data_IF_617563734299
#
_entry.id   IF_617563734299
#
_cell.length_a   1.000
_cell.length_b   1.000
_cell.length_c   1.000
_cell.angle_alpha   90.00
_cell.angle_beta   90.00
_cell.angle_gamma   90.00
#
_symmetry.space_group_name_H-M   'P 1'
#
loop_
_entity.id
_entity.type
_entity.pdbx_description
1 polymer ?
#
# COMPACT_ATOMS: atom_id res chain seq x y z
N UNK A 1 -23.35 -4.85 43.40
CA UNK A 1 -23.03 -3.57 42.61
C UNK A 1 -22.10 -2.38 42.62
N UNK A 2 -21.36 -2.61 41.66
CA UNK A 2 -20.11 -1.75 42.19
C UNK A 2 -20.03 -0.82 40.63
N UNK A 3 -20.71 0.32 40.41
CA UNK A 3 -20.47 1.05 39.39
C UNK A 3 -18.94 1.13 39.04
N UNK A 4 -18.31 0.40 38.33
CA UNK A 4 -17.33 1.02 37.88
C UNK A 4 -17.47 1.74 36.67
N UNK A 5 -16.69 3.27 37.05
CA UNK A 5 -16.33 4.47 36.34
C UNK A 5 -15.83 3.83 35.85
N UNK A 6 -16.28 3.94 34.24
CA UNK A 6 -16.35 4.09 33.10
C UNK A 6 -15.53 5.36 32.58
N UNK A 7 -14.06 5.34 32.67
CA UNK A 7 -13.20 6.30 32.22
C UNK A 7 -13.49 6.01 30.62
N UNK A 8 -14.39 6.91 29.99
CA UNK A 8 -14.61 7.40 29.01
C UNK A 8 -13.16 7.56 28.20
N UNK A 9 -12.53 6.25 26.89
CA UNK A 9 -11.18 6.56 26.48
C UNK A 9 -11.08 7.10 25.52
N UNK A 10 -10.48 8.62 25.85
CA UNK A 10 -10.53 9.60 24.76
C UNK A 10 -9.23 9.90 24.13
N UNK A 11 -8.27 8.64 24.21
CA UNK A 11 -6.77 8.48 23.14
C UNK A 11 -6.10 6.85 23.55
N UNK A 12 -5.65 6.88 22.30
CA UNK A 12 -4.98 5.97 22.64
C UNK A 12 -3.07 6.01 22.59
N UNK A 13 -2.32 5.38 23.19
CA UNK A 13 -0.84 5.60 22.94
C UNK A 13 -0.16 4.80 22.25
N UNK A 14 0.38 5.12 21.42
CA UNK A 14 1.36 4.05 19.78
C UNK A 14 2.84 4.64 20.82
N UNK A 15 3.08 3.00 21.14
CA UNK A 15 4.26 2.50 21.91
C UNK A 15 5.38 2.79 20.74
N UNK A 16 5.08 2.53 19.38
CA UNK A 16 6.33 2.67 18.48
C UNK A 16 7.85 1.64 18.47
N UNK A 17 8.81 1.68 18.10
CA UNK A 17 9.61 0.81 18.35
C UNK A 17 10.47 0.79 19.30
N UNK A 18 10.98 1.50 20.31
CA UNK A 18 12.00 2.01 21.30
C UNK A 18 11.08 2.95 22.06
N UNK A 19 11.28 2.59 23.58
CA UNK A 19 11.60 3.90 24.54
C UNK A 19 12.78 4.33 24.84
N UNK A 20 14.10 4.50 24.51
CA UNK A 20 15.35 4.62 24.87
C UNK A 20 15.35 5.97 23.47
N UNK A 21 15.76 6.97 24.20
CA UNK A 21 15.94 8.44 23.43
C UNK A 21 16.53 8.66 22.31
N UNK A 22 18.08 8.16 22.33
CA UNK A 22 19.11 8.02 21.64
C UNK A 22 18.88 7.27 19.94
N UNK A 23 17.94 5.66 20.48
CA UNK A 23 17.24 5.41 19.15
C UNK A 23 16.01 5.93 18.92
N UNK A 24 15.18 6.86 19.42
CA UNK A 24 14.01 7.22 19.01
C UNK A 24 14.49 8.36 17.96
N UNK A 25 15.62 8.96 18.61
CA UNK A 25 16.68 10.49 17.43
C UNK A 25 16.92 9.83 16.33
N UNK A 26 17.79 8.77 16.01
CA UNK A 26 18.09 8.16 15.47
C UNK A 26 16.85 7.17 14.32
N UNK A 27 16.23 7.03 14.54
CA UNK A 27 14.62 6.47 13.86
C UNK A 27 14.28 7.69 13.40
N UNK A 28 14.32 8.16 14.09
CA UNK A 28 13.52 10.09 13.72
C UNK A 28 13.93 10.31 12.12
N UNK A 29 15.35 10.24 12.60
CA UNK A 29 16.62 10.87 11.36
C UNK A 29 16.30 10.27 10.26
N UNK A 30 16.39 8.88 10.68
CA UNK A 30 16.21 7.58 9.41
C UNK A 30 15.05 7.64 8.46
N UNK A 31 14.00 8.07 9.26
CA UNK A 31 12.44 8.14 8.73
C UNK A 31 12.04 9.23 8.19
N UNK A 32 12.45 10.16 8.73
CA UNK A 32 12.15 11.22 8.00
C UNK A 32 13.00 11.40 6.85
N UNK A 33 14.00 11.00 6.45
CA UNK A 33 15.33 10.78 5.15
C UNK A 33 14.36 10.04 4.49
N UNK A 34 13.61 9.08 5.08
CA UNK A 34 13.08 7.82 3.97
C UNK A 34 11.96 8.69 3.17
N UNK A 35 10.75 9.89 4.32
CA UNK A 35 9.43 10.18 4.22
C UNK A 35 9.47 11.35 3.28
N UNK A 36 11.12 11.78 3.42
CA UNK A 36 11.18 13.39 2.25
C UNK A 36 11.76 11.95 0.39
N UNK A 37 12.42 11.47 0.77
CA UNK A 37 12.94 10.68 -0.52
C UNK A 37 11.49 10.42 -1.26
N UNK A 38 10.91 9.20 -0.36
CA UNK A 38 9.36 8.50 -0.87
C UNK A 38 8.74 9.60 -1.44
N UNK A 39 8.46 11.00 -1.06
CA UNK A 39 7.73 11.98 -1.76
C UNK A 39 7.70 12.60 -2.72
N UNK A 40 9.50 13.21 -2.72
CA UNK A 40 10.05 13.71 -3.89
C UNK A 40 10.17 13.06 -5.16
N UNK A 41 10.36 11.48 -4.74
CA UNK A 41 10.39 10.46 -5.92
C UNK A 41 9.35 10.41 -6.44
N UNK A 42 8.07 10.09 -5.87
CA UNK A 42 6.93 9.86 -6.60
C UNK A 42 6.26 10.88 -7.31
N UNK A 43 6.15 12.39 -6.24
CA UNK A 43 6.22 13.57 -7.11
C UNK A 43 6.48 14.06 -8.10
N UNK A 44 8.36 13.39 -8.22
CA UNK A 44 8.56 13.73 -9.34
C UNK A 44 8.40 12.63 -11.02
N UNK A 45 8.13 11.37 -9.98
CA UNK A 45 7.36 10.86 -11.33
C UNK A 45 5.99 11.50 -12.10
N UNK A 46 5.03 11.97 -11.03
CA UNK A 46 3.70 12.64 -11.32
C UNK A 46 4.13 13.70 -12.23
N UNK A 47 4.87 14.92 -11.71
CA UNK A 47 5.13 15.85 -12.75
C UNK A 47 5.77 15.45 -13.66
N UNK A 48 6.57 14.70 -13.81
CA UNK A 48 7.15 13.89 -15.72
C UNK A 48 6.25 13.69 -16.02
N UNK A 49 5.42 12.60 -15.71
CA UNK A 49 4.27 12.00 -16.16
C UNK A 49 3.21 13.26 -17.03
N UNK A 50 2.99 13.94 -16.28
CA UNK A 50 2.24 15.23 -16.81
C UNK A 50 2.98 16.08 -18.11
N UNK A 51 4.15 16.40 -17.75
CA UNK A 51 4.76 17.37 -18.60
C UNK A 51 5.13 16.51 -20.17
N UNK A 52 5.49 15.05 -19.97
CA UNK A 52 6.00 14.93 -21.43
C UNK A 52 4.60 13.69 -21.92
N UNK A 53 4.26 14.63 -23.02
CA UNK A 53 2.94 13.47 -23.86
C UNK A 53 3.01 12.37 -24.27
N UNK A 54 4.92 11.86 -24.59
CA UNK A 54 5.02 10.94 -24.64
C UNK A 54 5.08 9.34 -23.49
N UNK A 55 4.74 10.17 -22.41
CA UNK A 55 4.39 8.99 -21.35
C UNK A 55 2.70 9.22 -21.11
N UNK A 56 2.06 9.64 -21.72
CA UNK A 56 0.43 9.64 -21.73
C UNK A 56 -0.14 7.98 -22.56
N UNK A 57 0.54 7.42 -21.99
CA UNK A 57 0.05 6.03 -21.94
C UNK A 57 -0.88 5.28 -21.50
N UNK A 58 -1.15 4.41 -21.49
CA UNK A 58 -2.27 3.24 -20.18
C UNK A 58 -1.04 3.32 -19.08
N UNK A 59 -0.06 2.62 -19.33
CA UNK A 59 0.47 1.98 -18.22
C UNK A 59 1.22 3.23 -17.36
N UNK A 60 1.48 4.27 -17.80
CA UNK A 60 1.73 5.47 -17.13
C UNK A 60 0.95 6.06 -16.48
N UNK A 61 -0.15 6.26 -16.78
CA UNK A 61 -1.45 6.66 -16.18
C UNK A 61 -1.73 5.71 -14.90
N UNK A 62 -2.02 4.20 -15.22
CA UNK A 62 -1.74 3.70 -13.68
C UNK A 62 -1.01 3.94 -12.55
N UNK A 63 0.61 4.00 -13.25
CA UNK A 63 1.60 4.62 -12.91
C UNK A 63 1.65 5.99 -11.98
N UNK A 64 1.09 6.90 -12.53
CA UNK A 64 0.20 8.00 -11.96
C UNK A 64 -0.35 8.13 -11.16
N UNK A 65 -1.63 7.03 -11.38
CA UNK A 65 -2.69 6.99 -9.61
C UNK A 65 -1.69 6.46 -8.77
N UNK A 66 -0.85 5.10 -8.72
CA UNK A 66 0.38 4.64 -8.19
C UNK A 66 1.07 5.34 -7.21
N UNK A 67 1.80 6.30 -7.60
CA UNK A 67 2.35 7.30 -7.46
C UNK A 67 1.89 8.51 -6.73
N UNK A 68 0.02 8.93 -6.59
CA UNK A 68 -0.89 9.36 -6.13
C UNK A 68 -0.83 8.97 -4.55
N UNK A 69 -1.20 7.19 -4.94
CA UNK A 69 -1.44 7.16 -4.15
C UNK A 69 -0.63 6.85 -2.51
N UNK A 70 0.92 6.06 -3.30
CA UNK A 70 1.65 5.67 -2.51
C UNK A 70 2.23 7.23 -1.16
N UNK A 71 1.79 8.21 -2.22
CA UNK A 71 2.45 9.59 -1.46
C UNK A 71 1.30 9.82 -0.28
N UNK A 72 0.32 9.72 -0.35
CA UNK A 72 -0.70 9.61 0.57
C UNK A 72 -0.74 8.00 1.43
N UNK A 73 -0.49 7.31 0.96
CA UNK A 73 -0.09 6.14 1.72
C UNK A 73 0.76 6.69 3.15
N UNK A 74 2.17 7.13 2.54
CA UNK A 74 3.20 7.56 3.39
C UNK A 74 2.88 8.57 4.51
N UNK A 75 1.84 9.62 3.65
CA UNK A 75 1.35 10.93 4.41
C UNK A 75 0.15 10.78 5.77
N UNK A 76 -0.27 9.38 5.56
CA UNK A 76 -1.38 8.90 6.52
C UNK A 76 -0.33 8.60 7.57
N UNK A 77 0.57 7.41 7.31
CA UNK A 77 1.04 6.88 8.40
C UNK A 77 2.75 7.60 9.04
N UNK A 78 3.05 7.83 8.37
CA UNK A 78 4.28 8.26 8.86
C UNK A 78 4.65 9.94 9.51
N UNK A 79 4.07 10.69 9.50
CA UNK A 79 4.18 11.82 10.04
C UNK A 79 3.75 11.88 11.68
N UNK A 80 2.97 11.29 11.89
CA UNK A 80 2.37 10.69 13.19
C UNK A 80 3.30 10.00 13.84
N UNK A 81 3.84 9.13 13.06
CA UNK A 81 5.16 7.65 13.58
C UNK A 81 6.12 9.06 13.80
N UNK A 82 6.54 9.85 13.13
CA UNK A 82 7.65 11.21 13.48
C UNK A 82 7.42 11.85 14.73
N UNK A 83 6.15 12.16 14.62
CA UNK A 83 5.79 13.25 15.80
C UNK A 83 6.25 12.21 17.01
N UNK A 84 5.67 11.05 16.94
CA UNK A 84 5.97 10.44 18.76
C UNK A 84 7.17 10.07 18.56
N UNK A 85 8.44 9.91 17.67
CA UNK A 85 9.69 9.83 18.03
C UNK A 85 10.05 10.70 18.66
N UNK A 86 9.84 11.93 17.66
CA UNK A 86 10.40 13.03 18.31
C UNK A 86 9.66 14.10 19.49
N UNK A 87 8.54 13.79 19.88
CA UNK A 87 7.76 14.46 21.05
C UNK A 87 7.80 12.86 22.28
N UNK A 88 7.53 13.59 23.64
CA UNK A 88 7.29 12.34 24.70
C UNK A 88 5.79 12.32 24.51
N UNK A 89 4.87 13.05 24.13
CA UNK A 89 3.73 12.67 23.93
C UNK A 89 3.59 11.52 22.59
N UNK A 90 2.78 9.80 22.72
CA UNK A 90 2.74 9.27 21.77
C UNK A 90 1.60 8.92 21.83
N UNK A 91 0.05 9.88 22.02
CA UNK A 91 -0.64 9.92 22.32
C UNK A 91 -1.76 10.10 21.04
N UNK A 92 -2.32 9.36 20.46
CA UNK A 92 -3.14 9.48 19.52
C UNK A 92 -4.87 9.99 19.78
N UNK A 93 -5.40 10.56 19.10
CA UNK A 93 -6.97 10.93 19.80
C UNK A 93 -8.10 9.87 19.00
N UNK A 94 -8.92 9.00 19.36
CA UNK A 94 -9.99 7.91 18.94
C UNK A 94 -10.45 8.47 17.66
N UNK A 95 -10.94 9.65 17.21
CA UNK A 95 -11.30 9.74 15.50
C UNK A 95 -9.92 9.73 14.82
N UNK A 96 -8.82 10.37 15.43
CA UNK A 96 -7.81 10.71 14.58
C UNK A 96 -7.32 8.82 14.16
N UNK A 97 -7.10 8.11 15.40
CA UNK A 97 -6.14 6.70 15.01
C UNK A 97 -7.60 6.10 14.09
N UNK A 98 -8.79 6.21 14.19
CA UNK A 98 -10.05 5.45 13.00
C UNK A 98 -9.67 5.80 11.75
N UNK A 99 -9.40 7.44 11.90
CA UNK A 99 -9.41 7.73 10.39
C UNK A 99 -8.14 7.02 9.76
N UNK A 100 -7.26 7.22 10.68
CA UNK A 100 -5.72 6.33 9.91
C UNK A 100 -6.39 4.99 9.78
N UNK A 101 -6.85 3.99 10.72
CA UNK A 101 -6.87 3.06 10.23
C UNK A 101 -7.99 2.95 8.91
N UNK A 102 -9.23 3.62 8.87
CA UNK A 102 -9.40 3.79 7.23
C UNK A 102 -9.01 4.03 5.96
N UNK A 103 -8.42 5.39 6.07
CA UNK A 103 -7.14 5.48 5.60
C UNK A 103 -6.64 4.42 4.75
N UNK A 104 -5.78 4.17 5.37
CA UNK A 104 -4.98 2.90 5.39
C UNK A 104 -5.20 1.51 4.29
N UNK A 105 -6.56 1.22 4.92
CA UNK A 105 -7.25 0.17 4.26
C UNK A 105 -7.71 0.59 2.95
N UNK A 106 -8.42 2.30 2.92
CA UNK A 106 -8.71 2.38 1.81
C UNK A 106 -7.84 2.61 0.57
N UNK A 107 -6.45 3.03 0.90
CA UNK A 107 -5.27 3.15 0.31
C UNK A 107 -4.88 1.58 -0.22
N UNK A 108 -4.34 0.47 0.60
CA UNK A 108 -4.34 -0.69 0.44
C UNK A 108 -5.18 -1.48 -0.42
N UNK A 109 -6.02 -1.26 -0.13
CA UNK A 109 -7.88 -2.06 -1.16
C UNK A 109 -7.28 -1.40 -2.49
N UNK A 110 -7.38 -0.02 -2.16
CA UNK A 110 -7.09 0.68 -3.77
C UNK A 110 -5.74 0.17 -4.57
N UNK A 111 -4.33 0.09 -4.23
CA UNK A 111 -3.42 -0.65 -4.43
C UNK A 111 -3.81 -2.00 -4.92
N UNK A 112 -3.97 -2.80 -4.14
CA UNK A 112 -4.43 -4.00 -4.97
C UNK A 112 -5.44 -4.30 -6.21
N UNK A 113 -6.56 -3.72 -6.28
CA UNK A 113 -6.77 -3.65 -7.55
C UNK A 113 -6.31 -2.55 -8.44
N UNK A 114 -5.52 -1.60 -8.07
CA UNK A 114 -4.31 -1.33 -9.33
C UNK A 114 -3.34 -1.78 -9.87
N UNK A 115 -2.89 -2.60 -8.95
CA UNK A 115 -1.43 -3.69 -9.29
C UNK A 115 -2.56 -4.89 -10.20
N UNK A 116 -3.39 -5.14 -9.69
CA UNK A 116 -4.23 -6.30 -11.05
C UNK A 116 -4.51 -5.65 -12.33
N UNK A 117 -5.21 -4.51 -12.25
CA UNK A 117 -5.62 -3.68 -13.37
C UNK A 117 -4.01 -2.98 -14.24
N UNK A 118 -3.26 -3.10 -13.15
CA UNK A 118 -2.03 -2.76 -13.68
C UNK A 118 -1.25 -4.00 -14.81
N UNK A 119 -1.04 -5.16 -14.12
CA UNK A 119 -1.01 -6.80 -14.71
C UNK A 119 -2.03 -7.01 -15.96
N UNK A 120 -3.01 -6.89 -15.67
CA UNK A 120 -3.89 -7.51 -16.80
C UNK A 120 -3.97 -5.82 -18.47
N UNK A 121 -3.41 -4.57 -18.09
CA UNK A 121 -2.92 -4.03 -18.79
C UNK A 121 -1.52 -4.45 -19.67
N UNK A 122 -0.53 -4.73 -18.88
CA UNK A 122 0.27 -5.50 -18.90
C UNK A 122 0.32 -7.32 -19.91
N UNK A 123 -1.19 -7.24 -19.79
CA UNK A 123 -1.64 -8.99 -20.43
C UNK A 123 -1.98 -8.82 -21.74
N UNK A 124 -2.34 -7.46 -21.82
CA UNK A 124 -3.61 -6.94 -23.32
C UNK A 124 -2.65 -6.59 -24.22
N UNK A 125 -1.24 -5.37 -23.28
CA UNK A 125 0.35 -5.47 -24.73
C UNK A 125 0.80 -6.12 -25.20
N UNK A 126 1.28 -7.47 -24.18
CA UNK A 126 2.04 -8.33 -24.77
C UNK A 126 1.30 -9.51 -25.19
N UNK A 127 0.18 -9.96 -25.20
CA UNK A 127 -0.58 -11.04 -25.53
C UNK A 127 -1.52 -10.90 -26.60
N UNK A 128 -2.21 -9.71 -26.31
CA UNK A 128 -3.21 -9.24 -27.73
C UNK A 128 -3.00 -7.83 -27.93
N UNK A 129 -1.29 -7.19 -28.73
CA UNK A 129 -1.13 -6.41 -29.12
C UNK A 129 -2.11 -5.59 -29.81
N UNK A 130 -2.68 -6.24 -31.03
CA UNK A 130 -3.70 -5.85 -31.78
C UNK A 130 -5.15 -5.44 -31.50
N UNK A 131 -5.37 -5.58 -30.27
CA UNK A 131 -6.94 -5.25 -30.11
C UNK A 131 -6.42 -4.60 -28.71
N UNK A 132 -5.29 -4.37 -27.87
CA UNK A 132 -4.96 -2.77 -26.93
C UNK A 132 -5.08 -1.78 -27.18
N UNK A 133 -5.22 -0.94 -28.00
CA UNK A 133 -5.37 -0.10 -28.18
C UNK A 133 -7.24 0.25 -28.51
N UNK A 134 -7.87 -0.52 -28.87
CA UNK A 134 -9.28 -0.40 -28.64
C UNK A 134 -9.77 -1.07 -27.30
N UNK A 135 -9.26 -2.00 -26.56
CA UNK A 135 -9.66 -1.73 -25.11
C UNK A 135 -9.07 -1.25 -23.82
N UNK A 136 -7.51 -0.80 -23.99
CA UNK A 136 -7.05 -0.18 -23.54
C UNK A 136 -7.39 1.53 -23.78
N UNK A 137 -8.31 1.93 -24.70
CA UNK A 137 -8.39 3.48 -24.68
C UNK A 137 -8.56 4.26 -23.53
N UNK A 138 -8.53 5.75 -23.23
CA UNK A 138 -8.40 6.46 -22.38
C UNK A 138 -9.55 6.67 -20.90
N UNK A 139 -11.02 6.49 -22.09
CA UNK A 139 -11.82 6.22 -21.20
C UNK A 139 -11.55 4.99 -20.30
N UNK A 140 -11.70 4.10 -20.66
CA UNK A 140 -11.39 2.60 -20.06
C UNK A 140 -10.67 2.90 -18.83
N UNK A 141 -9.53 3.36 -19.37
CA UNK A 141 -8.69 3.43 -18.38
C UNK A 141 -9.25 4.17 -17.39
N UNK A 142 -9.86 5.46 -17.41
CA UNK A 142 -9.98 6.39 -16.56
C UNK A 142 -11.60 5.39 -15.73
N UNK A 143 -11.97 4.78 -16.17
CA UNK A 143 -13.25 3.98 -15.78
C UNK A 143 -12.44 2.81 -14.94
N UNK A 144 -11.65 2.22 -15.54
CA UNK A 144 -10.70 1.05 -14.19
C UNK A 144 -10.25 1.41 -13.42
N UNK A 145 -9.33 2.87 -13.37
CA UNK A 145 -8.68 3.77 -11.85
C UNK A 145 -10.15 4.04 -10.90
N UNK A 146 -10.87 4.49 -11.77
CA UNK A 146 -12.09 5.12 -11.03
C UNK A 146 -12.47 4.10 -10.13
N UNK A 147 -13.39 2.56 -10.56
CA UNK A 147 -13.41 1.62 -10.24
C UNK A 147 -12.72 0.69 -9.26
N UNK A 148 -11.53 1.01 -8.85
CA UNK A 148 -10.08 0.73 -8.24
C UNK A 148 -10.47 1.50 -6.49
N UNK A 149 -10.36 3.25 -7.31
CA UNK A 149 -10.62 3.54 -6.18
C UNK A 149 -12.19 3.40 -5.44
N UNK A 150 -12.98 3.87 -5.72
CA UNK A 150 -14.44 3.57 -5.42
C UNK A 150 -14.70 2.05 -4.62
N UNK A 151 -13.91 1.43 -5.34
CA UNK A 151 -14.12 -0.26 -4.69
C UNK A 151 -12.98 -0.21 -3.66
N UNK A 152 -12.27 0.35 -3.46
CA UNK A 152 -10.97 0.89 -2.22
C UNK A 152 -11.68 1.80 -1.06
N UNK A 153 -12.37 2.37 -1.30
CA UNK A 153 -12.84 3.17 -0.62
C UNK A 153 -14.33 2.80 0.14
N UNK A 154 -15.00 1.54 -0.69
CA UNK A 154 -15.79 1.51 -0.19
C UNK A 154 -15.89 -0.14 0.45
N UNK A 155 -15.12 -0.89 0.26
CA UNK A 155 -14.54 -2.25 0.35
C UNK A 155 -14.21 -2.28 2.58
N UNK A 156 -13.26 -1.29 2.83
CA UNK A 156 -13.02 -1.27 3.95
C UNK A 156 -14.23 -0.40 4.95
N UNK A 157 -15.07 0.22 4.59
CA UNK A 157 -16.10 1.02 5.68
C UNK A 157 -16.89 -0.13 6.49
N UNK A 158 -17.45 -1.33 5.87
CA UNK A 158 -17.92 -2.08 6.72
C UNK A 158 -17.13 -2.44 8.11
N UNK A 159 -15.77 -3.00 8.01
CA UNK A 159 -15.00 -3.70 9.15
C UNK A 159 -14.54 -2.50 9.96
N UNK A 160 -14.49 -1.50 9.22
CA UNK A 160 -14.11 -0.22 9.92
C UNK A 160 -15.25 0.10 10.98
N UNK A 161 -16.48 -0.01 10.14
CA UNK A 161 -17.27 0.61 11.70
C UNK A 161 -17.43 -0.03 12.58
N UNK A 162 -17.10 -1.80 12.08
CA UNK A 162 -17.52 -2.96 13.27
C UNK A 162 -16.23 -2.76 14.82
N UNK A 163 -15.00 -2.20 13.81
CA UNK A 163 -14.04 -1.93 14.92
C UNK A 163 -13.99 -1.19 15.61
N UNK A 164 -14.58 0.24 15.04
CA UNK A 164 -15.12 1.78 15.74
C UNK A 164 -16.30 1.14 16.91
N UNK A 165 -17.07 0.60 16.64
CA UNK A 165 -18.28 0.59 17.51
C UNK A 165 -17.75 -0.43 18.90
N UNK A 166 -16.61 -1.44 19.02
CA UNK A 166 -16.02 -2.20 19.82
C UNK A 166 -15.79 -1.23 21.05
N UNK A 167 -16.49 -1.88 22.32
CA UNK A 167 -16.11 -1.49 23.67
C UNK A 167 -14.32 -1.67 23.67
N UNK A 168 -13.52 -0.28 24.31
CA UNK A 168 -12.45 -0.37 24.62
C UNK A 168 -12.46 -0.43 26.18
N UNK A 169 -11.98 -1.22 27.10
CA UNK A 169 -11.35 -0.85 28.07
C UNK A 169 -9.91 -1.48 28.70
N UNK A 170 -9.72 -0.85 29.75
CA UNK A 170 -8.62 -1.74 30.01
C UNK A 170 -7.37 -0.99 29.71
N UNK A 171 -6.22 -1.31 29.68
CA UNK A 171 -4.71 -0.63 28.49
C UNK A 171 -5.34 0.51 27.66
N UNK A 172 -4.99 1.69 27.05
CA UNK A 172 -5.09 2.25 26.09
C UNK A 172 -3.92 2.34 24.84
N UNK A 173 -2.93 1.44 25.34
CA UNK A 173 -1.71 1.03 24.85
C UNK A 173 -1.61 0.15 23.67
N UNK A 174 -1.36 0.60 22.03
CA UNK A 174 -1.21 -0.08 21.20
C UNK A 174 0.29 -0.30 21.16
N UNK A 175 0.84 -1.38 20.59
CA UNK A 175 1.90 -2.11 20.47
C UNK A 175 2.27 -2.19 19.30
N UNK A 176 2.23 -0.69 18.58
CA UNK A 176 2.36 -0.55 16.78
C UNK A 176 2.97 1.40 16.76
N UNK A 177 3.17 1.23 15.64
CA UNK A 177 3.83 3.32 15.61
C UNK A 177 2.68 3.56 14.56
N UNK A 178 1.54 2.81 14.24
CA UNK A 178 0.07 3.30 13.55
C UNK A 178 -0.87 2.60 14.06
N UNK A 179 -1.84 3.12 13.70
CA UNK A 179 -3.18 2.49 14.15
C UNK A 179 -3.13 1.49 13.09
N UNK A 180 -3.37 0.26 13.55
CA UNK A 180 -3.42 -1.35 12.48
C UNK A 180 -4.95 -2.10 13.20
N UNK A 181 -5.69 -2.81 12.80
CA UNK A 181 -6.68 -3.63 13.12
C UNK A 181 -6.18 -4.74 14.12
N UNK A 182 -5.17 -5.56 13.42
CA UNK A 182 -4.61 -6.45 14.98
C UNK A 182 -4.56 -6.04 16.15
N UNK A 183 -3.82 -4.68 16.29
CA UNK A 183 -3.40 -4.31 17.98
C UNK A 183 -4.83 -3.44 18.58
N UNK A 184 -5.54 -3.09 17.97
CA UNK A 184 -6.48 -2.68 17.75
C UNK A 184 -8.09 -3.55 18.81
N UNK A 185 -7.65 -4.44 18.17
CA UNK A 185 -8.94 -5.80 18.52
C UNK A 185 -8.53 -5.98 19.67
N UNK A 186 -7.41 -6.34 20.37
CA UNK A 186 -6.48 -6.85 21.20
C UNK A 186 -7.25 -5.96 22.75
N UNK A 187 -7.22 -4.77 22.45
CA UNK A 187 -8.00 -4.06 23.66
C UNK A 187 -9.77 -3.89 23.37
N UNK A 188 -9.86 -4.62 23.43
CA UNK A 188 -11.77 -4.72 23.25
C UNK A 188 -11.70 -5.88 24.06
N UNK A 189 -12.81 -5.25 24.90
CA UNK A 189 -13.57 -6.15 26.31
C UNK A 189 -14.22 -7.37 25.39
N UNK A 190 -15.02 -7.35 24.59
CA UNK A 190 -15.80 -8.06 23.52
C UNK A 190 -15.26 -9.16 23.06
N UNK A 191 -15.87 -10.11 23.16
CA UNK A 191 -15.54 -11.52 22.26
C UNK A 191 -15.08 -10.91 20.43
N UNK A 192 -14.07 -10.73 20.25
CA UNK A 192 -13.94 -10.05 18.87
C UNK A 192 -13.77 -11.17 17.70
N UNK A 193 -13.83 -12.73 18.03
CA UNK A 193 -13.79 -13.77 17.55
C UNK A 193 -14.60 -13.42 15.96
N UNK A 194 -16.16 -12.81 16.19
CA UNK A 194 -16.98 -12.20 14.88
C UNK A 194 -16.30 -11.75 14.15
N UNK A 195 -15.38 -10.25 14.88
CA UNK A 195 -14.97 -9.16 14.14
C UNK A 195 -14.02 -9.86 13.40
N UNK A 196 -13.25 -10.44 14.19
CA UNK A 196 -12.02 -11.09 13.14
C UNK A 196 -12.56 -11.97 12.01
N UNK A 197 -13.27 -12.63 12.25
CA UNK A 197 -14.20 -13.35 10.84
C UNK A 197 -14.49 -12.77 10.07
N UNK A 198 -15.22 -11.95 10.42
CA UNK A 198 -15.52 -11.19 8.96
C UNK A 198 -14.45 -10.00 8.69
N UNK A 199 -13.67 -9.68 9.64
CA UNK A 199 -11.91 -9.18 8.54
C UNK A 199 -11.37 -9.86 7.72
N UNK A 200 -11.50 -11.17 8.30
CA UNK A 200 -10.85 -12.09 7.73
C UNK A 200 -11.57 -12.47 6.15
N UNK A 201 -12.99 -12.91 6.07
CA UNK A 201 -13.87 -12.72 4.74
C UNK A 201 -13.88 -11.79 3.77
N UNK A 202 -13.39 -10.75 4.43
CA UNK A 202 -13.89 -9.12 3.28
C UNK A 202 -12.66 -9.03 3.11
N UNK A 203 -11.43 -9.18 3.66
CA UNK A 203 -9.51 -9.19 3.60
C UNK A 203 -9.63 -10.38 2.09
N UNK A 204 -10.11 -11.79 2.94
CA UNK A 204 -9.67 -12.37 1.63
C UNK A 204 -10.65 -12.69 0.49
N UNK A 205 -11.66 -11.92 0.07
CA UNK A 205 -12.66 -11.74 -0.94
C UNK A 205 -12.02 -10.90 -1.33
N UNK A 206 -11.11 -10.02 -0.82
CA UNK A 206 -10.16 -8.97 -2.04
C UNK A 206 -9.12 -9.70 -2.73
N UNK A 207 -8.57 -10.50 -1.98
CA UNK A 207 -7.23 -11.46 -2.22
C UNK A 207 -7.75 -11.80 -2.92
N UNK A 208 -8.77 -12.98 -3.18
CA UNK A 208 -8.92 -13.93 -3.54
C UNK A 208 -9.64 -13.42 -4.91
N UNK A 209 -9.92 -12.17 -5.34
CA UNK A 209 -10.67 -11.59 -6.65
C UNK A 209 -9.24 -11.47 -7.17
N UNK A 210 -8.41 -10.43 -6.60
CA UNK A 210 -7.45 -9.55 -6.83
C UNK A 210 -6.00 -10.62 -7.34
N UNK A 211 -5.42 -11.82 -6.65
CA UNK A 211 -4.13 -12.10 -6.49
C UNK A 211 -4.53 -13.24 -7.53
N UNK A 212 -5.68 -14.35 -8.05
CA UNK A 212 -5.75 -15.04 -8.92
C UNK A 212 -6.21 -14.55 -10.40
N UNK A 213 -6.41 -13.24 -10.39
CA UNK A 213 -6.29 -12.54 -11.82
C UNK A 213 -5.24 -11.67 -12.21
N UNK A 214 -4.26 -11.44 -11.26
CA UNK A 214 -2.88 -11.14 -11.28
C UNK A 214 -1.88 -12.59 -12.16
N UNK A 215 -1.98 -13.42 -11.10
CA UNK A 215 -1.57 -14.78 -11.52
C UNK A 215 -1.89 -15.01 -12.80
N UNK A 216 -2.89 -15.05 -13.00
CA UNK A 216 -3.41 -15.15 -14.63
C UNK A 216 -3.19 -14.70 -15.23
N UNK A 217 -3.19 -13.33 -15.57
CA UNK A 217 -2.77 -12.22 -16.19
C UNK A 217 -0.76 -12.65 -16.83
N UNK A 218 0.01 -12.78 -15.61
CA UNK A 218 1.35 -13.27 -15.33
C UNK A 218 1.84 -14.10 -15.90
N UNK A 219 0.78 -15.65 -15.94
CA UNK A 219 1.18 -16.49 -16.38
C UNK A 219 1.44 -16.73 -17.90
N UNK A 220 -0.21 -15.79 -18.55
CA UNK A 220 0.38 -15.85 -19.89
C UNK A 220 0.95 -14.45 -20.38
N UNK A 221 1.49 -13.95 -19.59
CA UNK A 221 2.64 -12.91 -20.04
C UNK A 221 3.96 -13.50 -20.43
N UNK A 222 4.44 -14.78 -19.10
CA UNK A 222 5.40 -15.46 -19.11
C UNK A 222 5.45 -16.69 -20.66
N UNK A 223 4.12 -16.99 -20.30
CA UNK A 223 3.84 -17.88 -21.44
C UNK A 223 3.83 -17.01 -23.17
N UNK A 224 3.21 -16.27 -23.37
CA UNK A 224 3.91 -15.64 -24.56
C UNK A 224 5.40 -15.16 -24.51
N UNK A 225 5.98 -14.58 -23.68
CA UNK A 225 7.32 -14.23 -23.77
C UNK A 225 8.54 -15.63 -24.32
N UNK A 226 7.76 -16.85 -23.58
CA UNK A 226 8.71 -18.01 -24.26
C UNK A 226 8.44 -18.22 -25.12
N UNK A 227 7.49 -17.77 -26.01
CA UNK A 227 7.39 -18.43 -27.49
C UNK A 227 7.91 -16.88 -28.40
N UNK A 228 8.52 -16.30 -28.15
CA UNK A 228 9.48 -15.17 -28.62
C UNK A 228 10.79 -15.86 -29.62
N UNK A 229 10.87 -15.85 -30.78
CA UNK A 229 11.94 -16.55 -31.28
C UNK A 229 13.51 -16.17 -30.89
N UNK A 230 13.91 -14.88 -30.77
CA UNK A 230 14.75 -13.64 -30.48
C UNK A 230 14.84 -13.88 -29.05
N UNK A 231 16.31 -14.17 -28.60
CA UNK A 231 16.53 -13.63 -27.34
C UNK A 231 16.50 -12.83 -26.70
N UNK A 232 16.87 -11.54 -27.74
CA UNK A 232 17.10 -9.92 -27.22
C UNK A 232 15.00 -9.72 -27.27
N UNK A 233 14.58 -10.23 -27.94
CA UNK A 233 13.08 -9.81 -27.88
C UNK A 233 13.10 -10.60 -26.24
N UNK A 234 12.83 -11.69 -25.97
CA UNK A 234 12.41 -12.21 -24.67
C UNK A 234 13.23 -11.61 -23.32
N UNK A 235 14.60 -10.92 -23.51
CA UNK A 235 14.89 -10.28 -22.36
C UNK A 235 14.58 -8.80 -22.01
N UNK A 236 13.90 -8.02 -23.98
CA UNK A 236 13.15 -6.86 -23.76
C UNK A 236 12.26 -6.77 -22.87
N UNK A 237 10.90 -8.00 -23.34
CA UNK A 237 9.69 -8.18 -23.10
C UNK A 237 9.92 -8.68 -20.95
N UNK A 238 10.56 -9.60 -20.90
CA UNK A 238 10.41 -9.76 -19.20
C UNK A 238 11.23 -8.61 -18.61
N UNK A 239 11.79 -7.74 -19.32
CA UNK A 239 12.62 -6.41 -18.28
C UNK A 239 11.78 -6.09 -18.02
N UNK A 240 10.54 -6.08 -19.43
CA UNK A 240 9.28 -5.04 -19.43
C UNK A 240 8.31 -4.92 -18.05
N UNK A 241 8.07 -6.22 -17.65
CA UNK A 241 7.14 -6.81 -16.79
C UNK A 241 7.86 -7.20 -15.25
N UNK A 242 9.35 -7.44 -15.03
CA UNK A 242 10.30 -7.38 -14.12
C UNK A 242 9.61 -6.69 -13.06
N UNK A 243 9.89 -5.22 -13.52
CA UNK A 243 9.95 -4.55 -12.40
C UNK A 243 8.16 -4.62 -11.47
N UNK A 244 7.10 -4.76 -12.34
CA UNK A 244 6.16 -4.78 -12.12
C UNK A 244 5.55 -6.13 -10.75
N UNK A 245 6.06 -7.39 -11.69
CA UNK A 245 6.45 -8.67 -10.82
C UNK A 245 6.93 -8.40 -9.74
N UNK A 246 7.67 -7.49 -9.36
CA UNK A 246 8.47 -7.80 -8.11
C UNK A 246 7.68 -6.80 -7.29
N UNK A 247 6.88 -5.49 -7.60
CA UNK A 247 6.57 -5.30 -6.48
C UNK A 247 5.18 -5.60 -6.73
N UNK A 248 4.79 -6.94 -7.18
CA UNK A 248 3.21 -6.99 -7.37
C UNK A 248 3.71 -8.56 -5.98
N UNK A 249 5.02 -8.90 -6.25
CA UNK A 249 5.32 -10.27 -5.31
C UNK A 249 5.40 -9.80 -3.95
N UNK A 250 6.34 -8.62 -3.81
CA UNK A 250 6.42 -7.62 -2.58
C UNK A 250 4.99 -7.18 -1.59
N UNK A 251 4.00 -6.87 -2.47
CA UNK A 251 3.35 -6.54 -1.62
C UNK A 251 2.15 -7.25 -1.69
N UNK A 252 2.13 -8.46 -2.54
CA UNK A 252 0.98 -9.31 -2.12
C UNK A 252 1.79 -10.61 -0.59
N UNK A 253 2.89 -10.81 -1.19
CA UNK A 253 3.70 -11.39 -0.35
C UNK A 253 3.66 -10.93 1.19
N UNK A 254 3.79 -9.52 1.56
CA UNK A 254 3.69 -8.91 2.60
C UNK A 254 2.26 -9.13 3.23
N UNK A 255 1.02 -8.76 2.27
CA UNK A 255 -0.12 -8.31 2.62
C UNK A 255 -1.30 -9.76 3.28
N UNK A 256 -0.83 -10.79 2.22
CA UNK A 256 -1.34 -12.55 2.83
C UNK A 256 -0.17 -13.20 3.81
N UNK A 257 1.23 -12.51 4.09
CA UNK A 257 1.55 -13.13 5.52
C UNK A 257 1.14 -12.10 6.46
N UNK A 258 0.56 -10.72 6.00
CA UNK A 258 0.10 -10.35 7.39
C UNK A 258 -1.25 -10.26 7.76
N UNK A 259 -2.60 -10.35 6.83
CA UNK A 259 -3.47 -10.59 7.21
C UNK A 259 -4.40 -11.90 7.14
N UNK A 260 -3.61 -12.57 6.36
CA UNK A 260 -3.78 -14.04 6.38
C UNK A 260 -3.53 -15.08 7.56
N UNK A 261 -2.38 -14.66 8.15
CA UNK A 261 -2.01 -15.93 8.71
C UNK A 261 -2.79 -15.85 10.28
N UNK A 262 -2.90 -17.31 10.75
CA UNK A 262 -3.51 -17.23 11.52
C UNK A 262 -2.92 -16.59 13.00
N UNK A 263 -3.36 -16.11 13.78
CA UNK A 263 -2.68 -15.16 15.16
C UNK A 263 -2.02 -15.97 15.83
N UNK A 264 -0.54 -16.08 16.23
CA UNK A 264 0.21 -16.55 17.51
C UNK A 264 0.36 -15.27 17.88
N UNK A 265 0.63 -15.53 19.40
CA UNK A 265 1.21 -14.53 20.56
C UNK A 265 2.39 -14.15 20.86
N UNK A 266 3.02 -14.88 19.72
CA UNK A 266 4.44 -14.55 19.42
C UNK A 266 4.81 -13.45 18.40
N UNK A 267 3.55 -13.20 17.71
CA UNK A 267 4.15 -12.42 16.21
C UNK A 267 3.91 -11.06 16.24
N UNK A 268 3.49 -10.36 17.59
CA UNK A 268 3.40 -8.75 17.95
C UNK A 268 4.87 -7.85 16.94
N UNK A 269 5.78 -8.70 17.80
CA UNK A 269 7.20 -7.64 16.99
C UNK A 269 7.49 -7.97 15.67
N UNK A 270 7.10 -9.10 15.30
CA UNK A 270 7.46 -9.45 13.48
C UNK A 270 6.46 -9.15 12.74
N UNK A 271 5.28 -8.80 13.03
CA UNK A 271 4.22 -8.19 12.66
C UNK A 271 4.09 -6.54 12.16
N UNK A 272 5.04 -6.40 13.43
CA UNK A 272 5.41 -4.79 13.50
C UNK A 272 6.25 -4.49 12.38
N UNK A 273 7.57 -4.94 12.22
CA UNK A 273 8.41 -5.46 10.94
C UNK A 273 7.78 -5.44 9.85
N UNK A 274 7.25 -6.24 9.81
CA UNK A 274 5.87 -6.67 8.24
C UNK A 274 5.50 -5.53 8.08
N UNK A 275 4.53 -4.37 8.88
CA UNK A 275 4.16 -3.66 8.85
C UNK A 275 4.75 -2.23 8.24
N UNK A 276 5.95 -2.25 8.35
CA UNK A 276 7.37 -1.42 8.36
C UNK A 276 7.30 -1.89 6.93
N UNK A 277 7.91 -2.86 6.36
CA UNK A 277 8.12 -2.92 4.95
C UNK A 277 6.92 -2.67 4.09
N UNK A 278 5.76 -2.55 4.18
CA UNK A 278 4.83 -2.16 2.89
C UNK A 278 4.31 -0.77 3.04
N UNK A 279 4.31 0.01 4.47
CA UNK A 279 3.95 0.88 5.13
C UNK A 279 4.76 2.07 4.60
N UNK A 280 6.11 1.39 4.32
CA UNK A 280 7.33 2.76 4.03
C UNK A 280 8.11 2.24 3.50
N UNK A 281 8.67 0.76 4.02
CA UNK A 281 9.94 0.68 2.62
C UNK A 281 9.31 0.45 1.09
N UNK A 282 8.36 -0.61 1.06
CA UNK A 282 7.71 -0.74 0.04
C UNK A 282 7.48 0.71 -1.04
N UNK A 283 6.93 1.75 -0.89
CA UNK A 283 6.22 3.07 -1.00
C UNK A 283 7.66 3.45 -1.69
N UNK A 284 8.75 3.62 -0.54
CA UNK A 284 10.20 4.03 -1.13
C UNK A 284 11.17 3.16 -2.24
N UNK A 285 10.99 2.18 -2.44
CA UNK A 285 11.12 1.19 -3.50
C UNK A 285 10.94 1.66 -4.81
N UNK A 286 9.24 1.18 -4.58
CA UNK A 286 8.43 1.38 -6.20
C UNK A 286 9.19 2.42 -7.48
N UNK A 287 9.29 3.92 -6.68
CA UNK A 287 9.43 4.70 -7.85
C UNK A 287 11.45 4.20 -8.27
N UNK A 288 12.19 3.83 -7.39
CA UNK A 288 13.25 3.26 -7.97
C UNK A 288 13.13 2.05 -8.66
N UNK A 289 12.30 0.97 -8.78
CA UNK A 289 12.22 0.24 -9.38
C UNK A 289 11.98 0.18 -10.73
N UNK A 290 10.62 1.20 -10.79
CA UNK A 290 9.83 1.52 -11.68
C UNK A 290 10.74 2.46 -12.85
N UNK A 291 11.68 3.59 -12.10
CA UNK A 291 12.57 4.21 -12.84
C UNK A 291 13.96 4.20 -13.35
N UNK A 292 14.68 2.91 -12.53
CA UNK A 292 15.71 2.04 -12.73
C UNK A 292 15.86 1.18 -14.07
N UNK A 293 14.35 0.65 -14.47
CA UNK A 293 14.18 -0.16 -15.34
C UNK A 293 13.31 0.02 -16.99
N UNK A 294 12.24 1.52 -16.86
CA UNK A 294 11.91 2.33 -17.73
C UNK A 294 12.66 3.52 -18.13
N UNK A 295 13.21 3.51 -19.31
CA UNK A 295 14.29 4.22 -20.28
C UNK A 295 13.54 5.61 -20.73
N UNK A 296 12.20 5.21 -20.58
CA UNK A 296 11.13 6.71 -21.27
C UNK A 296 11.53 7.47 -19.94
N UNK A 297 11.20 6.97 -18.60
CA UNK A 297 10.79 8.08 -17.24
C UNK A 297 12.46 8.20 -17.23
N UNK A 298 13.45 7.78 -17.58
CA UNK A 298 14.56 8.17 -17.54
C UNK A 298 15.27 9.65 -18.35
N UNK A 299 14.60 8.97 -19.64
CA UNK A 299 14.96 10.17 -20.20
C UNK A 299 14.16 11.43 -20.11
N UNK A 300 12.64 11.34 -19.92
CA UNK A 300 12.39 12.04 -19.23
C UNK A 300 12.18 13.18 -18.12
N UNK A 301 12.72 12.49 -16.96
CA UNK A 301 13.80 13.17 -15.94
C UNK A 301 14.96 13.50 -16.16
N UNK A 302 15.94 13.43 -17.07
CA UNK A 302 16.78 14.06 -17.66
C UNK A 302 16.91 15.35 -17.88
N UNK A 303 15.74 15.34 -18.89
CA UNK A 303 15.32 16.48 -20.19
C UNK A 303 14.79 17.32 -19.30
N UNK A 304 13.40 16.81 -17.67
CA UNK A 304 12.95 18.02 -17.00
C UNK A 304 14.45 18.50 -15.76
N UNK A 305 15.53 17.91 -15.81
CA UNK A 305 16.67 18.25 -15.04
C UNK A 305 17.43 19.35 -16.09
N UNK A 306 17.27 19.06 -17.00
CA UNK A 306 18.75 19.64 -18.23
C UNK A 306 17.74 20.85 -19.10
N UNK A 307 16.50 21.22 -18.55
CA UNK A 307 15.69 22.58 -18.68
C UNK A 307 16.10 23.78 -18.01
N UNK A 308 17.51 23.71 -17.26
CA UNK A 308 18.20 24.88 -16.71
C UNK A 308 18.97 25.93 -18.20
#
# INVERSE_FOLDING_TARGET
MGEGNETQLNEFILLGFSDVREIQLVLFAIFLVIYILTFTQHAAIIIVIRLDYHLHTPMYFYLNNLSFLEITYVTVTVPKMLSSLLTRSKTISIPACFSQLYLFFVLGTTECYLLTTMAYDRYLAICSPLQYNGIMNRQACIKFAGGCWVAGIFSPLIPTIFIFQLPFCGSNIINHFFCDSPPLLRLSCQNINTIEVINFILGSFILIISFPLTMVSYINIVSTILKIPSADGRKKAFSTCASHLIIVSIFYGTTIFTYVRPRTINALNFNKSVSLVYSVITPMVNPVIYTLRNNDIKQALKKAVSFK
#
